data_IF_980215549176
#
_entry.id   IF_980215549176
#
_cell.length_a   1.000
_cell.length_b   1.000
_cell.length_c   1.000
_cell.angle_alpha   90.00
_cell.angle_beta   90.00
_cell.angle_gamma   90.00
#
_symmetry.space_group_name_H-M   'P 1'
#
loop_
_entity.id
_entity.type
_entity.pdbx_description
1 polymer ?
#
# COMPACT_ATOMS: atom_id res chain seq x y z
N UNK A 1 -14.16 -8.33 -18.47
CA UNK A 1 -14.93 -7.00 -18.92
C UNK A 1 -14.38 -5.92 -18.33
N UNK A 2 -14.51 -5.40 -17.26
CA UNK A 2 -13.94 -4.58 -16.62
C UNK A 2 -12.42 -4.25 -16.99
N UNK A 3 -11.85 -4.87 -16.23
CA UNK A 3 -10.03 -4.69 -16.49
C UNK A 3 -9.56 -4.90 -18.00
N UNK A 4 -10.49 -5.25 -18.98
CA UNK A 4 -9.65 -5.40 -20.19
C UNK A 4 -9.97 -3.93 -20.88
N UNK A 5 -10.38 -2.99 -20.43
CA UNK A 5 -9.79 -1.69 -21.28
C UNK A 5 -8.75 -0.80 -20.19
N UNK A 6 -7.83 -1.95 -19.91
CA UNK A 6 -6.82 -1.50 -19.38
C UNK A 6 -5.51 -1.83 -20.00
N UNK A 7 -4.93 -0.66 -20.74
CA UNK A 7 -3.61 -0.50 -21.85
C UNK A 7 -2.69 -1.51 -21.05
N UNK A 8 -2.30 -0.83 -19.79
CA UNK A 8 -0.78 -0.81 -18.98
C UNK A 8 -1.72 -1.40 -17.35
N UNK A 9 -0.93 -2.46 -16.97
CA UNK A 9 -0.99 -2.57 -15.70
C UNK A 9 0.16 -2.59 -15.12
N UNK A 10 0.46 -1.51 -14.12
CA UNK A 10 2.08 -1.25 -12.89
C UNK A 10 1.59 -2.11 -11.75
N UNK A 11 2.32 -2.97 -10.96
CA UNK A 11 2.21 -3.34 -9.76
C UNK A 11 3.71 -3.16 -8.85
N UNK A 12 3.01 -2.56 -7.87
CA UNK A 12 3.49 -2.08 -6.66
C UNK A 12 4.04 -3.60 -5.77
N UNK A 13 5.01 -3.89 -6.42
CA UNK A 13 5.19 -5.06 -4.87
C UNK A 13 5.74 -4.94 -3.88
N UNK A 14 5.07 -5.28 -2.76
CA UNK A 14 5.21 -4.92 -1.55
C UNK A 14 6.19 -6.32 -1.10
N UNK A 15 7.06 -6.07 -0.05
CA UNK A 15 7.87 -7.44 0.21
C UNK A 15 7.46 -8.50 0.90
N UNK A 16 6.32 -8.01 1.98
CA UNK A 16 5.38 -9.02 2.96
C UNK A 16 4.37 -7.90 3.23
N UNK A 17 3.51 -8.65 3.88
CA UNK A 17 2.27 -7.76 4.81
C UNK A 17 2.65 -7.18 5.93
N UNK A 18 3.44 -7.84 6.56
CA UNK A 18 3.95 -6.83 7.89
C UNK A 18 4.46 -5.15 7.25
N UNK A 19 5.36 -4.94 6.49
CA UNK A 19 5.82 -4.03 5.39
C UNK A 19 4.27 -2.83 5.35
N UNK A 20 3.10 -3.55 4.93
CA UNK A 20 1.76 -2.80 4.92
C UNK A 20 1.20 -1.91 6.05
N UNK A 21 1.28 -2.54 7.70
CA UNK A 21 0.93 -1.90 8.60
C UNK A 21 2.23 -0.99 8.52
N UNK A 22 3.71 -1.03 8.72
CA UNK A 22 4.25 -0.40 9.36
C UNK A 22 4.32 0.55 8.41
N UNK A 23 4.10 0.57 7.26
CA UNK A 23 4.28 1.91 5.73
C UNK A 23 2.84 2.54 6.13
N UNK A 24 1.39 2.07 6.66
CA UNK A 24 0.19 2.79 6.75
C UNK A 24 0.82 3.24 8.15
N UNK A 25 1.69 3.01 9.30
CA UNK A 25 1.45 3.73 10.33
C UNK A 25 2.51 5.06 10.15
N UNK A 26 3.34 4.73 9.02
CA UNK A 26 4.42 5.89 8.56
C UNK A 26 3.04 7.03 7.84
N UNK A 27 2.29 6.76 6.86
CA UNK A 27 1.00 7.47 6.44
C UNK A 27 0.64 8.24 6.98
N UNK A 28 -0.11 7.43 8.29
CA UNK A 28 -0.74 7.97 9.32
C UNK A 28 -0.14 9.46 10.23
N UNK A 29 1.62 8.94 10.31
CA UNK A 29 2.42 10.11 11.18
C UNK A 29 2.22 11.31 10.38
N UNK A 30 2.44 10.78 9.27
CA UNK A 30 2.51 11.84 8.12
C UNK A 30 1.58 13.11 7.93
N UNK A 31 0.63 12.50 7.63
CA UNK A 31 -0.59 12.94 8.07
C UNK A 31 -0.89 13.82 9.02
N UNK A 32 -1.01 13.21 10.54
CA UNK A 32 -0.85 14.46 11.36
C UNK A 32 0.04 15.12 11.42
N UNK A 33 1.24 14.96 11.20
CA UNK A 33 2.13 16.32 11.33
C UNK A 33 1.87 17.44 9.97
N UNK A 34 1.44 17.07 8.67
CA UNK A 34 1.06 18.13 8.01
C UNK A 34 -0.57 19.03 8.40
N UNK A 35 -1.00 17.93 9.02
CA UNK A 35 -2.56 18.61 9.69
C UNK A 35 -2.39 19.44 10.84
N UNK A 36 -1.04 19.71 11.39
CA UNK A 36 -1.00 20.85 12.99
C UNK A 36 -1.39 21.64 12.67
N UNK A 37 -1.28 22.55 11.93
CA UNK A 37 -1.58 23.67 11.54
C UNK A 37 -2.82 24.38 10.78
N UNK A 38 -3.84 23.20 10.31
CA UNK A 38 -5.22 23.32 9.76
C UNK A 38 -6.31 23.26 11.36
N UNK A 39 -7.19 24.19 10.99
CA UNK A 39 -8.36 24.51 12.07
C UNK A 39 -8.88 23.45 12.42
N UNK A 40 -9.40 23.08 13.57
CA UNK A 40 -10.35 22.05 14.59
C UNK A 40 -11.16 20.97 13.42
N UNK A 41 -11.25 21.38 12.10
CA UNK A 41 -12.27 20.17 11.59
C UNK A 41 -11.09 18.68 11.68
N UNK A 42 -11.77 18.00 12.99
CA UNK A 42 -11.78 16.69 12.95
C UNK A 42 -11.75 15.36 11.87
N UNK A 43 -10.22 15.21 11.89
CA UNK A 43 -9.78 14.79 10.43
C UNK A 43 -9.52 13.58 11.30
N UNK A 44 -9.83 12.44 11.58
CA UNK A 44 -9.44 11.22 12.27
C UNK A 44 -7.95 10.51 11.70
N UNK A 45 -7.52 11.33 12.44
CA UNK A 45 -6.00 10.13 12.59
C UNK A 45 -6.39 9.35 13.38
N UNK A 46 -5.73 8.18 12.99
CA UNK A 46 -5.87 6.39 13.27
C UNK A 46 -4.91 6.29 14.13
N UNK A 47 -5.42 5.89 15.31
CA UNK A 47 -4.64 4.99 16.49
C UNK A 47 -3.85 3.91 15.85
N UNK A 48 -2.72 3.13 16.72
CA UNK A 48 -2.16 2.13 16.29
C UNK A 48 -2.85 0.68 15.97
N UNK A 49 -4.06 1.15 16.93
CA UNK A 49 -5.21 -0.02 17.44
C UNK A 49 -6.21 -0.56 15.94
N UNK A 50 -6.40 1.56 15.94
CA UNK A 50 -7.11 1.66 14.44
C UNK A 50 -6.79 1.38 13.58
N UNK A 51 -5.23 1.10 12.76
CA UNK A 51 -4.02 1.11 11.94
C UNK A 51 -4.18 -0.52 11.60
N UNK A 52 -4.01 -0.92 12.91
CA UNK A 52 -3.93 -3.10 13.06
C UNK A 52 -5.30 -3.49 12.42
N UNK A 53 -6.82 -2.67 13.44
CA UNK A 53 -7.66 -2.94 12.96
C UNK A 53 -8.02 -3.03 11.15
N UNK A 54 -7.52 -1.91 10.41
CA UNK A 54 -8.14 -1.59 9.11
C UNK A 54 -7.28 -2.15 8.37
N UNK A 55 -6.06 -2.33 8.71
CA UNK A 55 -5.02 -3.02 7.92
C UNK A 55 -5.74 -4.77 7.43
N UNK A 56 -6.19 -5.37 8.46
CA UNK A 56 -6.61 -6.95 8.81
C UNK A 56 -7.42 -6.69 7.41
N UNK A 57 -8.57 -5.99 7.24
CA UNK A 57 -9.29 -6.11 6.44
C UNK A 57 -8.73 -6.62 5.09
N UNK A 58 -8.04 -5.94 4.64
CA UNK A 58 -7.44 -5.71 3.55
C UNK A 58 -6.08 -7.31 3.46
N UNK A 59 -6.10 -8.00 4.59
CA UNK A 59 -4.69 -8.76 4.79
C UNK A 59 -5.18 -10.18 3.59
N UNK A 60 -6.08 -10.72 3.44
CA UNK A 60 -6.62 -11.81 2.70
C UNK A 60 -6.29 -11.33 1.14
N UNK A 61 -6.56 -10.09 1.05
CA UNK A 61 -6.87 -9.72 -0.60
C UNK A 61 -5.25 -9.05 -0.75
N UNK A 62 -5.02 -8.83 0.15
CA UNK A 62 -3.18 -8.32 -0.28
C UNK A 62 -2.32 -9.42 -0.19
N UNK A 63 -2.52 -10.89 0.62
CA UNK A 63 -1.53 -11.30 0.47
C UNK A 63 -2.21 -12.40 -0.76
N UNK A 64 -2.94 -12.64 -1.39
CA UNK A 64 -3.81 -13.36 -2.99
C UNK A 64 -2.88 -12.59 -4.01
N UNK A 65 -3.05 -10.73 -3.66
CA UNK A 65 -2.17 -10.35 -5.17
C UNK A 65 -0.95 -10.62 -5.07
N UNK A 66 0.38 -10.88 -3.45
CA UNK A 66 1.28 -10.88 -3.61
C UNK A 66 1.89 -12.40 -4.88
N UNK A 67 0.66 -13.33 -5.19
CA UNK A 67 1.00 -14.26 -5.60
C UNK A 67 0.82 -14.23 -7.37
N UNK A 68 -0.73 -13.52 -7.36
CA UNK A 68 -1.41 -13.47 -8.37
C UNK A 68 -0.75 -12.08 -9.23
N UNK A 69 -1.10 -11.14 -8.76
CA UNK A 69 -0.70 -9.45 -9.70
C UNK A 69 0.65 -9.99 -10.24
N UNK A 70 1.81 -10.47 -9.91
CA UNK A 70 3.02 -11.30 -10.88
C UNK A 70 2.48 -11.25 -12.09
N UNK A 71 1.59 -11.82 -12.42
CA UNK A 71 1.18 -12.80 -13.40
C UNK A 71 0.18 -11.87 -14.42
N UNK A 72 -0.69 -11.00 -13.85
CA UNK A 72 -1.50 -9.92 -14.34
C UNK A 72 -0.73 -8.70 -14.82
N UNK A 73 0.24 -8.08 -14.11
CA UNK A 73 0.96 -7.09 -14.70
C UNK A 73 2.08 -7.05 -15.22
N UNK A 74 2.02 -6.01 -16.58
CA UNK A 74 2.70 -5.80 -17.68
C UNK A 74 4.30 -5.09 -17.27
N UNK A 75 4.20 -4.56 -16.00
CA UNK A 75 5.35 -4.09 -15.16
C UNK A 75 5.23 -4.32 -13.51
N UNK A 76 6.15 -4.85 -13.15
CA UNK A 76 6.30 -5.13 -11.42
C UNK A 76 7.58 -4.48 -10.84
N UNK A 77 7.02 -3.24 -10.44
CA UNK A 77 7.94 -2.30 -9.63
C UNK A 77 8.09 -2.91 -7.99
N UNK A 78 9.51 -3.92 -7.41
CA UNK A 78 9.49 -4.70 -6.09
C UNK A 78 9.79 -3.26 -5.30
N UNK A 79 9.16 -3.21 -4.41
CA UNK A 79 9.72 -1.94 -3.02
C UNK A 79 10.45 -3.11 -2.24
N UNK A 80 11.23 -1.98 -1.71
CA UNK A 80 12.56 -3.16 -0.74
C UNK A 80 12.03 -2.62 0.80
N UNK A 81 12.74 -3.48 1.63
CA UNK A 81 12.50 -3.08 3.03
C UNK A 81 12.35 -1.88 3.63
N UNK A 82 13.21 -0.58 2.88
CA UNK A 82 13.32 0.36 3.59
C UNK A 82 12.19 1.73 2.34
N UNK A 83 11.27 0.57 1.75
CA UNK A 83 10.89 1.67 0.86
C UNK A 83 10.82 2.05 -0.52
N UNK A 84 12.31 1.73 -0.48
CA UNK A 84 12.77 2.04 -2.02
C UNK A 84 12.32 0.89 -3.27
N UNK A 85 12.40 1.55 -4.56
CA UNK A 85 11.45 0.47 -5.46
C UNK A 85 13.21 -0.08 -5.73
N UNK A 86 13.74 -1.07 -6.20
CA UNK A 86 14.77 -2.29 -6.58
C UNK A 86 14.38 -2.52 -8.18
N UNK A 87 14.72 -3.06 -8.95
CA UNK A 87 15.22 -3.00 -10.15
C UNK A 87 13.77 -3.49 -10.59
N UNK A 88 13.10 -2.89 -11.73
CA UNK A 88 11.48 -2.98 -12.41
C UNK A 88 12.07 -4.48 -13.63
N UNK A 89 10.91 -5.06 -13.54
CA UNK A 89 10.69 -6.21 -14.08
C UNK A 89 9.45 -5.77 -15.09
N UNK A 90 9.68 -6.24 -16.46
CA UNK A 90 8.77 -5.85 -17.73
C UNK A 90 8.19 -7.49 -17.74
N UNK A 91 6.45 -7.60 -17.93
CA UNK A 91 6.75 -9.16 -18.54
C UNK A 91 6.01 -9.41 -20.00
#
# INVERSE_FOLDING_TARGET
ELFSFIDLMIYLKVPNFKKVLIWRGLQEKKLAYSRKNMSKNKNKIMSESEIKRFIMFYERITKKMLIDMPKFADIIVPISSNHQPKKIIIN
#
